data_IF_693256412986
#
_entry.id   IF_693256412986
#
_cell.length_a   1.000
_cell.length_b   1.000
_cell.length_c   1.000
_cell.angle_alpha   90.00
_cell.angle_beta   90.00
_cell.angle_gamma   90.00
#
_symmetry.space_group_name_H-M   'P 1'
#
loop_
_entity.id
_entity.type
_entity.pdbx_description
1 polymer ?
#
# COMPACT_ATOMS: atom_id res chain seq x y z
N UNK A 1 -18.68 9.46 23.38
CA UNK A 1 -18.05 9.99 22.31
C UNK A 1 -17.53 8.94 21.19
N UNK A 2 -17.99 8.68 19.99
CA UNK A 2 -17.76 7.65 18.79
C UNK A 2 -17.16 8.75 18.10
N UNK A 3 -16.68 7.62 16.89
CA UNK A 3 -16.43 8.26 15.58
C UNK A 3 -17.18 8.94 14.65
N UNK A 4 -18.40 8.62 14.80
CA UNK A 4 -19.00 9.28 14.29
C UNK A 4 -19.90 10.66 15.09
N UNK A 5 -19.54 10.86 15.79
CA UNK A 5 -19.68 12.24 16.90
C UNK A 5 -19.00 13.36 17.27
N UNK A 6 -17.98 12.50 17.45
CA UNK A 6 -16.27 13.75 17.49
C UNK A 6 -15.16 13.14 17.08
N UNK A 7 -15.06 13.36 15.77
CA UNK A 7 -13.80 12.64 14.80
C UNK A 7 -12.16 13.04 15.36
N UNK A 8 -12.55 14.62 15.91
CA UNK A 8 -11.39 15.25 16.24
C UNK A 8 -11.02 15.07 17.63
N UNK A 9 -12.15 14.57 18.40
CA UNK A 9 -11.61 14.40 20.12
C UNK A 9 -11.57 12.81 20.54
N UNK A 10 -12.01 12.07 19.30
CA UNK A 10 -11.38 10.89 19.23
C UNK A 10 -9.98 10.58 18.77
N UNK A 11 -8.76 10.13 19.10
CA UNK A 11 -7.31 9.76 18.68
C UNK A 11 -8.13 8.72 17.20
N UNK A 12 -7.35 8.72 16.56
CA UNK A 12 -7.56 7.40 14.80
C UNK A 12 -8.45 6.18 15.32
N UNK A 13 -9.42 6.98 14.74
CA UNK A 13 -10.61 5.66 14.83
C UNK A 13 -10.30 4.75 13.90
N UNK A 14 -10.09 3.09 14.23
CA UNK A 14 -9.50 1.70 13.92
C UNK A 14 -10.15 1.86 12.60
N UNK A 15 -11.20 2.09 12.17
CA UNK A 15 -12.09 1.88 10.52
C UNK A 15 -11.22 2.90 9.78
N UNK A 16 -10.66 4.31 10.14
CA UNK A 16 -10.82 5.35 9.11
C UNK A 16 -8.92 5.45 8.87
N UNK A 17 -8.92 5.26 7.00
CA UNK A 17 -7.45 5.03 6.75
C UNK A 17 -6.74 4.06 6.16
N UNK A 18 -7.79 3.07 6.37
CA UNK A 18 -7.36 1.69 5.62
C UNK A 18 -7.63 1.26 3.97
N UNK A 19 -8.07 2.58 3.88
CA UNK A 19 -8.31 2.49 2.17
C UNK A 19 -9.03 1.89 1.47
N UNK A 20 -10.23 1.57 2.64
CA UNK A 20 -11.85 1.35 2.23
C UNK A 20 -12.80 1.91 2.65
N UNK A 21 -13.87 2.22 2.18
CA UNK A 21 -15.33 2.94 2.72
C UNK A 21 -16.00 1.53 3.35
N UNK A 22 -15.91 1.35 4.53
CA UNK A 22 -16.55 0.36 4.87
C UNK A 22 -17.92 0.16 5.75
N UNK A 23 -18.51 -0.60 6.52
CA UNK A 23 -19.68 -1.00 7.02
C UNK A 23 -19.85 0.15 8.66
N UNK A 24 -20.05 1.22 8.05
CA UNK A 24 -19.71 1.96 9.77
C UNK A 24 -19.28 3.45 9.71
N UNK A 25 -18.23 3.70 8.33
CA UNK A 25 -17.97 4.70 7.77
C UNK A 25 -18.97 5.74 7.17
N UNK A 26 -18.77 7.18 6.65
CA UNK A 26 -19.12 7.82 5.30
C UNK A 26 -18.33 9.27 5.67
N UNK A 27 -18.30 9.59 4.63
CA UNK A 27 -17.50 10.77 4.35
C UNK A 27 -17.36 11.86 5.29
N UNK A 28 -17.72 11.85 6.05
CA UNK A 28 -18.21 13.17 7.56
C UNK A 28 -17.28 12.20 8.97
N UNK A 29 -16.81 10.73 8.82
CA UNK A 29 -16.31 10.06 9.69
C UNK A 29 -14.97 9.66 8.95
N UNK A 30 -15.26 9.70 7.83
CA UNK A 30 -13.55 9.05 7.59
C UNK A 30 -13.75 9.51 6.12
N UNK A 31 -13.43 10.45 5.84
CA UNK A 31 -12.99 11.60 3.96
C UNK A 31 -12.20 10.54 3.49
N UNK A 32 -10.70 10.23 4.20
CA UNK A 32 -10.03 9.71 3.52
C UNK A 32 -10.34 8.46 2.48
N UNK A 33 -10.88 7.75 3.25
CA UNK A 33 -11.22 5.89 2.85
C UNK A 33 -12.57 6.69 1.79
N UNK A 34 -13.78 7.24 2.17
CA UNK A 34 -15.06 6.87 1.50
C UNK A 34 -15.31 8.19 0.94
N UNK A 35 -14.02 9.31 0.35
CA UNK A 35 -14.49 10.16 -0.28
C UNK A 35 -14.98 11.44 0.38
N UNK A 36 -14.86 12.69 -1.05
CA UNK A 36 -15.67 13.91 -0.34
C UNK A 36 -17.31 13.43 -0.23
N UNK A 37 -18.13 14.21 0.97
CA UNK A 37 -19.39 14.14 0.74
C UNK A 37 -20.13 14.88 -0.57
N UNK A 38 -21.13 14.50 -0.34
CA UNK A 38 -22.02 15.16 -1.74
C UNK A 38 -22.13 16.42 -1.25
N UNK A 39 -21.76 17.35 -0.21
CA UNK A 39 -22.23 18.83 0.37
C UNK A 39 -20.92 19.63 -0.40
N UNK A 40 -19.57 18.89 -0.72
CA UNK A 40 -18.48 19.58 -1.59
C UNK A 40 -18.53 19.76 -3.10
N UNK A 41 -18.07 20.70 -3.78
CA UNK A 41 -17.86 21.30 -5.08
C UNK A 41 -19.14 22.01 -5.44
N UNK A 42 -19.88 23.10 -4.36
CA UNK A 42 -20.17 23.73 -4.44
C UNK A 42 -19.41 25.62 -4.54
N UNK A 43 -18.10 25.63 -4.17
CA UNK A 43 -16.82 26.66 -4.18
C UNK A 43 -17.24 27.44 -3.08
N UNK A 44 -17.88 26.79 -2.07
CA UNK A 44 -18.00 28.20 -0.79
C UNK A 44 -17.98 26.65 0.30
N UNK A 45 -16.80 26.91 0.78
CA UNK A 45 -16.59 26.78 2.46
C UNK A 45 -17.72 27.02 3.27
N UNK A 46 -18.67 25.93 3.74
CA UNK A 46 -18.94 26.20 5.03
C UNK A 46 -18.89 25.55 6.07
N UNK A 47 -18.70 26.39 6.85
CA UNK A 47 -18.03 26.11 8.34
C UNK A 47 -18.73 25.05 8.98
N UNK A 48 -20.48 25.31 8.99
CA UNK A 48 -21.29 23.89 9.59
C UNK A 48 -21.06 22.77 9.17
N UNK A 49 -20.60 22.33 8.04
CA UNK A 49 -20.60 20.83 7.70
C UNK A 49 -19.66 20.65 6.69
N UNK A 50 -18.53 21.47 6.69
CA UNK A 50 -17.36 21.51 5.33
C UNK A 50 -16.27 21.75 6.28
N UNK A 51 -15.32 21.36 5.87
CA UNK A 51 -14.20 22.02 6.11
C UNK A 51 -13.11 21.52 5.28
N UNK A 52 -11.54 21.94 5.60
CA UNK A 52 -10.61 21.76 4.86
C UNK A 52 -9.98 20.09 5.07
N UNK A 53 -10.31 19.30 5.40
CA UNK A 53 -10.11 18.02 5.78
C UNK A 53 -11.75 17.42 4.90
N UNK A 54 -12.68 17.98 4.63
CA UNK A 54 -13.61 17.03 4.16
C UNK A 54 -14.20 17.60 2.93
N UNK A 55 -13.83 18.86 2.60
CA UNK A 55 -13.97 19.25 1.31
C UNK A 55 -12.58 20.22 0.76
N UNK A 56 -11.82 19.89 0.76
CA UNK A 56 -10.27 20.86 0.75
C UNK A 56 -10.24 21.62 -0.81
N UNK A 57 -11.59 21.21 -1.63
CA UNK A 57 -11.52 22.00 -3.02
C UNK A 57 -12.62 22.77 -2.71
N UNK A 58 -13.53 23.42 -1.40
CA UNK A 58 -14.23 24.18 -1.37
C UNK A 58 -13.62 25.22 -0.29
N UNK A 59 -12.90 24.64 0.69
CA UNK A 59 -12.44 25.12 1.46
C UNK A 59 -11.14 25.42 1.71
N UNK A 60 -10.20 24.79 0.49
CA UNK A 60 -8.77 25.35 0.44
C UNK A 60 -8.14 24.57 1.46
N UNK A 61 -6.84 24.59 1.36
CA UNK A 61 -5.85 23.60 2.22
C UNK A 61 -5.96 23.59 3.57
N UNK A 62 -5.85 23.07 4.47
CA UNK A 62 -5.61 23.48 6.00
C UNK A 62 -4.42 23.54 6.29
N UNK A 63 -4.54 24.51 7.13
CA UNK A 63 -3.42 25.28 7.96
C UNK A 63 -2.08 24.43 8.53
N UNK A 64 -1.08 24.34 7.92
CA UNK A 64 -0.22 22.92 7.44
C UNK A 64 0.13 21.67 6.90
N UNK A 65 -1.33 21.73 6.39
CA UNK A 65 -1.36 20.64 4.71
C UNK A 65 -2.04 21.31 3.77
N UNK A 66 -0.96 20.72 2.80
CA UNK A 66 -0.49 20.42 2.55
C UNK A 66 1.35 21.14 2.77
N UNK A 67 2.10 20.71 3.75
CA UNK A 67 3.21 21.36 3.37
C UNK A 67 4.60 20.16 3.61
N UNK A 68 4.49 19.52 3.53
CA UNK A 68 5.41 18.36 2.89
C UNK A 68 5.91 17.59 4.57
N UNK A 69 5.36 18.06 5.96
CA UNK A 69 5.53 17.42 6.84
C UNK A 69 5.09 16.87 7.59
N UNK A 70 4.70 15.19 8.20
CA UNK A 70 3.77 15.44 9.14
C UNK A 70 4.41 15.48 10.47
N UNK A 71 3.30 16.91 10.62
CA UNK A 71 3.90 17.34 12.10
C UNK A 71 3.27 16.44 13.22
N UNK A 72 3.47 17.37 14.31
CA UNK A 72 3.53 15.86 15.76
C UNK A 72 2.13 16.04 16.12
N UNK A 73 1.44 17.55 15.33
CA UNK A 73 -0.20 17.64 15.28
C UNK A 73 -1.15 17.09 14.42
N UNK A 74 -0.81 16.22 13.69
CA UNK A 74 -1.39 15.91 12.65
C UNK A 74 -1.01 14.88 12.37
N UNK A 75 -2.30 13.83 11.95
CA UNK A 75 -2.63 12.34 12.27
C UNK A 75 -2.68 12.41 10.72
N UNK A 76 -2.17 11.24 9.93
CA UNK A 76 -2.89 10.31 8.90
C UNK A 76 -4.67 10.66 8.52
N UNK A 77 -4.96 10.91 9.59
CA UNK A 77 -6.59 11.06 9.44
C UNK A 77 -6.96 12.60 9.03
N UNK A 78 -6.05 12.99 9.65
CA UNK A 78 -6.07 15.17 9.17
C UNK A 78 -5.57 15.26 7.97
N UNK A 79 -3.61 15.02 8.03
CA UNK A 79 -3.35 15.29 6.77
C UNK A 79 -2.95 14.32 5.76
N UNK A 80 -3.47 13.25 5.54
CA UNK A 80 -3.07 12.19 4.61
C UNK A 80 -2.27 12.56 3.86
N UNK A 81 -1.92 14.03 2.69
CA UNK A 81 -1.48 14.19 1.81
C UNK A 81 0.45 14.15 2.72
N UNK A 82 0.76 14.17 3.76
CA UNK A 82 1.54 14.55 4.45
C UNK A 82 2.55 12.97 5.52
N UNK A 83 1.60 13.11 5.73
CA UNK A 83 1.36 12.07 7.10
C UNK A 83 1.14 10.26 6.51
N UNK A 84 0.87 10.41 5.30
CA UNK A 84 0.31 9.05 4.89
C UNK A 84 -0.63 8.43 5.27
N UNK A 85 -0.76 6.79 5.00
CA UNK A 85 -1.83 6.39 5.24
C UNK A 85 -2.26 5.83 6.94
N UNK A 86 -3.51 5.34 7.25
CA UNK A 86 -3.70 5.06 9.03
C UNK A 86 -2.79 4.00 9.26
N UNK A 87 -2.36 3.06 8.94
CA UNK A 87 -1.63 2.13 9.02
C UNK A 87 -0.18 2.14 9.85
N UNK A 88 -0.32 1.69 11.05
CA UNK A 88 0.60 1.83 12.44
C UNK A 88 1.10 0.59 13.18
N UNK A 89 2.31 0.29 12.78
CA UNK A 89 2.80 -0.86 13.56
C UNK A 89 2.72 -0.25 15.09
N UNK A 90 2.55 -0.93 15.52
CA UNK A 90 2.74 -1.76 16.95
C UNK A 90 1.29 -1.34 17.92
N UNK A 91 0.16 -1.41 16.78
CA UNK A 91 -0.84 -1.23 17.54
C UNK A 91 -1.44 -2.48 17.80
N UNK A 92 -0.50 -3.62 17.74
CA UNK A 92 -1.20 -5.02 17.82
C UNK A 92 -2.46 -5.51 16.86
N UNK A 93 -2.36 -4.97 16.07
CA UNK A 93 -3.33 -5.52 14.85
C UNK A 93 -2.84 -5.09 13.47
N UNK A 94 -3.05 -6.38 12.80
CA UNK A 94 -1.98 -6.40 11.57
C UNK A 94 -3.27 -5.95 10.49
N UNK A 95 -3.07 -4.68 9.79
CA UNK A 95 -3.68 -4.03 9.17
C UNK A 95 -3.20 -3.96 7.91
N UNK A 96 -3.61 -4.79 6.45
CA UNK A 96 -3.20 -5.11 5.49
C UNK A 96 -4.07 -3.99 4.45
N UNK A 97 -3.18 -3.33 3.41
CA UNK A 97 -2.42 -4.33 2.53
C UNK A 97 -0.83 -3.24 2.95
N UNK A 98 -0.67 -2.69 3.67
CA UNK A 98 0.03 -1.61 4.07
C UNK A 98 0.93 -2.26 5.33
N UNK A 99 0.56 -2.90 6.47
CA UNK A 99 1.21 -4.06 7.01
C UNK A 99 1.35 -5.03 6.90
N UNK A 100 3.04 -5.41 7.02
CA UNK A 100 3.00 -7.08 6.53
C UNK A 100 3.76 -7.64 7.31
N UNK A 101 4.12 -8.96 7.92
CA UNK A 101 5.54 -9.38 8.46
C UNK A 101 6.63 -8.72 8.44
N UNK A 102 6.88 -8.53 7.36
CA UNK A 102 8.37 -8.07 6.87
C UNK A 102 8.46 -6.17 7.09
N UNK A 103 7.75 -5.57 7.36
CA UNK A 103 7.55 -4.10 8.04
C UNK A 103 6.69 -3.70 9.47
N UNK A 104 5.90 -4.32 9.69
CA UNK A 104 5.05 -4.72 11.01
C UNK A 104 5.60 -5.82 11.70
N UNK A 105 6.29 -6.88 11.79
CA UNK A 105 6.77 -7.76 12.87
C UNK A 105 5.95 -7.76 13.89
N UNK A 106 5.69 -6.72 14.52
CA UNK A 106 5.27 -7.02 16.17
C UNK A 106 3.76 -7.22 15.92
N UNK A 107 2.84 -6.79 15.17
CA UNK A 107 1.68 -6.73 14.70
C UNK A 107 1.52 -8.22 14.05
N UNK A 108 1.91 -8.09 12.74
CA UNK A 108 1.55 -8.87 11.57
C UNK A 108 2.42 -10.27 12.17
N UNK A 109 3.05 -10.39 13.30
CA UNK A 109 4.34 -11.67 13.53
C UNK A 109 5.33 -11.78 12.61
N UNK A 110 5.90 -13.16 12.82
CA UNK A 110 7.07 -13.60 11.83
C UNK A 110 6.46 -14.02 10.17
N UNK A 111 7.35 -13.66 9.42
CA UNK A 111 7.50 -13.94 8.03
C UNK A 111 7.97 -15.38 7.87
N UNK A 112 6.85 -16.65 7.71
CA UNK A 112 7.54 -18.14 7.20
C UNK A 112 8.39 -17.23 5.67
N UNK A 113 9.82 -17.87 5.35
CA UNK A 113 10.81 -17.25 4.25
C UNK A 113 10.09 -18.05 3.01
N UNK A 114 9.55 -17.25 1.77
CA UNK A 114 9.30 -17.57 0.58
C UNK A 114 10.41 -18.43 0.07
N UNK A 115 10.03 -19.46 -1.13
CA UNK A 115 10.20 -20.05 -2.07
C UNK A 115 10.86 -18.85 -2.99
N UNK A 116 11.66 -19.38 -3.86
CA UNK A 116 11.97 -18.70 -4.99
C UNK A 116 10.29 -18.85 -6.30
N UNK A 117 10.01 -19.96 -6.22
CA UNK A 117 8.55 -20.23 -6.59
C UNK A 117 7.61 -18.93 -6.69
N UNK A 118 7.33 -18.76 -4.96
CA UNK A 118 6.38 -18.55 -4.27
C UNK A 118 7.08 -16.76 -4.40
N UNK A 119 7.88 -16.58 -4.33
CA UNK A 119 8.52 -14.79 -4.53
C UNK A 119 8.35 -14.54 -5.94
N UNK A 120 8.24 -15.70 -6.98
CA UNK A 120 8.50 -15.02 -8.34
C UNK A 120 6.84 -14.63 -8.62
N UNK A 121 6.23 -15.56 -8.47
CA UNK A 121 4.99 -15.66 -8.48
C UNK A 121 4.10 -14.19 -7.89
N UNK A 122 4.51 -14.25 -6.41
CA UNK A 122 3.60 -12.89 -5.84
C UNK A 122 4.52 -11.99 -6.41
N UNK A 123 5.59 -11.65 -6.80
CA UNK A 123 5.89 -10.44 -7.77
C UNK A 123 5.15 -10.49 -8.82
N UNK A 124 5.32 -11.24 -9.54
CA UNK A 124 4.20 -11.53 -11.14
C UNK A 124 2.85 -10.72 -11.02
N UNK A 125 1.99 -11.33 -9.41
CA UNK A 125 1.05 -10.48 -9.08
C UNK A 125 1.03 -9.46 -8.91
N UNK A 126 1.71 -8.37 -8.47
CA UNK A 126 1.85 -7.27 -8.67
C UNK A 126 1.85 -6.32 -9.48
N UNK A 127 2.20 -6.95 -10.85
CA UNK A 127 2.10 -6.17 -11.86
C UNK A 127 0.41 -6.34 -12.83
N UNK A 128 -0.12 -5.50 -13.18
CA UNK A 128 -1.05 -5.61 -14.06
C UNK A 128 -1.01 -5.12 -15.28
N UNK A 129 -0.49 -6.20 -16.24
CA UNK A 129 0.10 -6.28 -17.80
C UNK A 129 -1.67 -5.90 -18.54
N UNK A 130 -2.62 -6.03 -17.85
CA UNK A 130 -3.46 -5.86 -18.24
C UNK A 130 -4.27 -4.27 -18.68
N UNK A 131 -4.07 -3.17 -18.05
CA UNK A 131 -3.61 -1.95 -18.34
C UNK A 131 -2.48 -1.42 -18.86
N UNK A 132 -2.90 -0.49 -19.83
CA UNK A 132 -2.05 0.49 -21.20
C UNK A 132 -2.01 1.73 -20.36
N UNK A 133 -0.53 2.43 -19.88
CA UNK A 133 0.55 1.23 -19.55
C UNK A 133 0.26 0.43 -18.80
N UNK A 134 1.47 -0.84 -18.64
CA UNK A 134 0.97 -1.89 -18.00
C UNK A 134 1.46 -1.17 -16.37
N UNK A 135 0.45 -1.43 -15.16
CA UNK A 135 0.97 -0.75 -13.95
C UNK A 135 1.76 -1.81 -12.96
N UNK A 136 2.44 -1.51 -11.91
CA UNK A 136 3.53 -2.13 -10.96
C UNK A 136 3.29 -1.25 -9.60
N UNK A 137 2.76 -2.30 -8.64
CA UNK A 137 3.08 -1.77 -6.96
C UNK A 137 4.40 -2.06 -6.53
N UNK A 138 4.96 -0.78 -6.47
CA UNK A 138 6.38 -1.16 -5.74
C UNK A 138 6.39 -1.45 -4.27
N UNK A 139 5.52 -1.54 -3.92
CA UNK A 139 5.69 -1.82 -2.21
C UNK A 139 5.22 -3.45 -2.08
N UNK A 140 3.88 -3.78 -3.03
CA UNK A 140 3.88 -5.04 -3.09
C UNK A 140 5.11 -6.40 -3.69
N UNK A 141 5.64 -5.27 -4.74
CA UNK A 141 6.85 -5.91 -5.36
C UNK A 141 7.99 -5.92 -4.10
N UNK A 142 8.58 -5.51 -3.63
CA UNK A 142 9.24 -5.12 -2.58
C UNK A 142 8.77 -6.14 -1.36
N UNK A 143 7.70 -6.10 -1.38
CA UNK A 143 7.22 -7.35 -0.05
C UNK A 143 7.30 -8.43 -0.15
N UNK A 144 6.82 -8.81 -1.39
CA UNK A 144 7.38 -10.06 -2.18
C UNK A 144 8.92 -10.51 -1.96
N UNK A 145 9.47 -9.77 -2.28
CA UNK A 145 11.30 -10.26 -2.29
C UNK A 145 11.84 -10.44 -1.07
N UNK A 146 11.19 -8.96 -0.33
CA UNK A 146 11.85 -9.08 1.16
C UNK A 146 11.45 -10.24 1.52
N UNK A 147 10.46 -11.19 1.35
CA UNK A 147 9.90 -12.34 2.48
C UNK A 147 10.97 -13.53 1.38
N UNK A 148 11.66 -13.49 0.84
CA UNK A 148 12.56 -14.35 0.66
C UNK A 148 13.84 -14.37 1.63
N UNK A 149 14.61 -15.53 1.79
CA UNK A 149 15.75 -15.44 2.43
C UNK A 149 16.80 -14.65 1.13
N UNK A 150 18.06 -14.79 2.04
CA UNK A 150 19.23 -14.02 1.29
C UNK A 150 19.64 -15.00 -0.13
N UNK A 151 19.13 -16.20 0.03
CA UNK A 151 20.21 -16.66 -1.34
C UNK A 151 18.33 -17.01 -2.53
N UNK A 152 17.71 -17.32 -1.74
CA UNK A 152 16.17 -16.99 -2.65
C UNK A 152 16.59 -15.20 -2.95
N UNK A 153 16.45 -14.74 -2.62
CA UNK A 153 16.63 -12.93 -3.12
C UNK A 153 17.37 -12.65 -4.28
N UNK A 154 19.16 -13.74 -4.09
CA UNK A 154 19.78 -13.51 -5.19
C UNK A 154 19.43 -13.79 -6.23
N UNK A 155 19.23 -15.20 -6.22
CA UNK A 155 18.37 -15.98 -7.81
C UNK A 155 17.49 -15.23 -7.99
N UNK A 156 16.85 -14.51 -7.33
CA UNK A 156 15.18 -13.92 -7.54
C UNK A 156 15.67 -12.49 -8.55
N UNK A 157 17.00 -11.87 -8.27
CA UNK A 157 17.20 -10.98 -8.82
C UNK A 157 17.77 -11.15 -10.47
N UNK A 158 18.82 -12.32 -10.47
CA UNK A 158 19.68 -12.93 -11.89
C UNK A 158 18.15 -13.11 -12.65
N UNK A 159 17.10 -13.81 -11.80
CA UNK A 159 15.78 -13.84 -12.83
C UNK A 159 15.13 -13.04 -13.17
N UNK A 160 15.02 -12.00 -12.58
CA UNK A 160 14.35 -10.61 -12.85
C UNK A 160 15.44 -9.85 -13.88
N UNK A 161 16.67 -9.61 -13.90
CA UNK A 161 17.54 -9.57 -14.33
C UNK A 161 17.47 -9.79 -16.01
N UNK A 162 17.50 -10.62 -15.87
CA UNK A 162 16.80 -11.42 -17.54
C UNK A 162 15.56 -11.22 -17.83
N UNK A 163 14.04 -11.62 -16.98
CA UNK A 163 13.18 -11.16 -17.23
C UNK A 163 12.84 -9.90 -18.13
N UNK A 164 13.68 -8.33 -17.35
CA UNK A 164 13.41 -7.28 -17.82
C UNK A 164 13.80 -7.18 -19.30
N UNK A 165 14.71 -8.13 -19.98
CA UNK A 165 15.33 -8.05 -21.63
C UNK A 165 14.11 -9.06 -22.19
N UNK A 166 13.49 -9.86 -21.44
CA UNK A 166 12.87 -10.86 -22.02
C UNK A 166 11.18 -10.05 -22.11
N UNK A 167 10.94 -9.17 -21.57
CA UNK A 167 9.54 -8.24 -21.29
C UNK A 167 9.67 -7.72 -22.81
N UNK A 168 10.31 -7.08 -23.62
CA UNK A 168 10.27 -6.46 -24.67
C UNK A 168 10.18 -7.49 -26.18
N UNK A 169 10.38 -8.89 -25.77
CA UNK A 169 10.13 -9.68 -27.07
C UNK A 169 9.04 -10.45 -26.78
N UNK A 170 8.80 -10.75 -25.03
CA UNK A 170 7.55 -11.88 -24.42
C UNK A 170 6.22 -10.90 -24.11
N UNK A 171 6.14 -9.67 -24.74
CA UNK A 171 5.33 -8.78 -24.04
C UNK A 171 4.24 -9.08 -22.30
N UNK A 172 5.72 -9.62 -21.53
CA UNK A 172 4.72 -10.02 -20.37
C UNK A 172 4.51 -10.85 -20.23
N UNK A 173 4.66 -12.01 -20.84
CA UNK A 173 4.04 -13.25 -20.67
C UNK A 173 5.02 -14.01 -20.14
N UNK A 174 4.30 -15.11 -19.31
CA UNK A 174 5.07 -15.27 -18.07
C UNK A 174 5.90 -16.63 -18.46
N UNK A 175 5.08 -17.23 -19.06
CA UNK A 175 5.77 -18.63 -19.90
C UNK A 175 6.54 -18.74 -20.79
N UNK A 176 6.58 -17.50 -21.72
CA UNK A 176 7.87 -16.84 -21.94
C UNK A 176 8.80 -16.62 -21.54
N UNK A 177 8.68 -15.81 -20.71
CA UNK A 177 10.03 -15.20 -20.10
C UNK A 177 10.70 -16.10 -19.36
N UNK A 178 9.84 -17.35 -19.01
CA UNK A 178 10.55 -18.44 -18.02
C UNK A 178 11.59 -19.60 -19.20
N UNK A 179 10.73 -20.05 -20.33
CA UNK A 179 11.20 -20.13 -21.41
C UNK A 179 12.75 -20.06 -21.54
N UNK A 180 12.64 -18.06 -21.92
CA UNK A 180 13.51 -17.40 -22.37
C UNK A 180 14.99 -17.26 -21.11
N UNK A 181 14.90 -16.83 -20.00
CA UNK A 181 15.57 -17.35 -18.82
C UNK A 181 15.11 -18.39 -17.78
N UNK A 182 14.97 -19.48 -18.68
CA UNK A 182 15.14 -20.99 -17.86
C UNK A 182 16.55 -21.06 -17.39
N UNK A 183 17.22 -20.44 -17.02
CA UNK A 183 18.61 -21.00 -16.68
C UNK A 183 18.35 -20.46 -15.18
N UNK A 184 18.56 -18.99 -15.25
CA UNK A 184 18.32 -18.25 -13.76
C UNK A 184 17.13 -18.70 -13.29
N UNK A 185 16.01 -18.89 -13.91
CA UNK A 185 14.79 -19.63 -13.36
C UNK A 185 14.97 -21.30 -12.65
N UNK A 186 15.79 -21.69 -13.25
CA UNK A 186 15.85 -23.16 -12.77
C UNK A 186 17.09 -23.27 -11.35
N UNK A 187 18.33 -22.01 -11.55
CA UNK A 187 18.83 -21.67 -10.56
C UNK A 187 18.16 -21.25 -9.31
N UNK A 188 17.12 -20.34 -9.66
CA UNK A 188 16.18 -20.10 -8.35
C UNK A 188 15.95 -21.25 -7.54
N UNK A 189 14.60 -21.57 -8.66
CA UNK A 189 14.19 -23.07 -8.25
C UNK A 189 14.90 -23.97 -7.42
N UNK A 190 16.03 -24.12 -7.32
CA UNK A 190 17.24 -24.89 -6.71
C UNK A 190 17.83 -24.08 -4.95
N UNK A 191 17.18 -22.28 -5.07
CA UNK A 191 17.35 -22.28 -3.73
C UNK A 191 16.57 -22.40 -2.45
N UNK A 192 17.07 -22.60 -1.65
CA UNK A 192 16.43 -23.05 -0.20
C UNK A 192 16.85 -22.36 0.91
N UNK A 193 15.76 -21.51 1.32
CA UNK A 193 16.05 -21.09 3.18
C UNK A 193 16.12 -22.30 4.00
N UNK A 194 17.69 -21.74 4.42
CA UNK A 194 18.27 -23.25 5.30
C UNK A 194 17.55 -22.45 6.77
N UNK A 195 16.82 -23.24 7.13
CA UNK A 195 16.44 -22.92 8.76
C UNK A 195 17.06 -22.94 9.53
#
# INVERSE_FOLDING_TARGET
ETCSSCPTDCDVCESCGNGFCDGGENCLSCAPDCGVCESCGNGVCNPMNEDCFLCPADCGACPGCPDGFCAANETCASCQPDCGVCSVCGNNVCEGPFETCTNCNADCGTCDPLNCLEVVTCAFGCIDIGSDPPSFQLGCLGQCIAQGCADVQFFVQQFVDCAIFAVGTCGGDFGCIQNECSNEFAACLGAFCDQ
#
